data_IF_048890556071
#
_entry.id   IF_048890556071
#
_cell.length_a   1.000
_cell.length_b   1.000
_cell.length_c   1.000
_cell.angle_alpha   90.00
_cell.angle_beta   90.00
_cell.angle_gamma   90.00
#
_symmetry.space_group_name_H-M   'P 1'
#
loop_
_entity.id
_entity.type
_entity.pdbx_description
1 polymer ?
#
# COMPACT_ATOMS: atom_id res chain seq x y z
N UNK A 1 -26.04 -7.32 33.90
CA UNK A 1 -26.90 -5.71 33.99
C UNK A 1 -26.13 -5.46 32.83
N UNK A 2 -26.33 -5.89 31.29
CA UNK A 2 -25.61 -4.89 29.96
C UNK A 2 -25.51 -3.43 29.97
N UNK A 3 -24.18 -2.87 29.67
CA UNK A 3 -23.74 -2.03 29.20
C UNK A 3 -23.63 -2.07 27.57
N UNK A 4 -25.24 -1.91 26.63
CA UNK A 4 -24.67 -1.83 25.40
C UNK A 4 -23.88 -0.45 25.08
N UNK A 5 -22.69 -0.33 25.03
CA UNK A 5 -22.52 0.82 24.41
C UNK A 5 -22.70 0.79 22.37
N UNK A 6 -23.49 0.72 22.15
CA UNK A 6 -23.54 1.11 20.57
C UNK A 6 -23.65 2.62 20.60
N UNK A 7 -22.06 3.15 20.80
CA UNK A 7 -22.19 4.17 20.01
C UNK A 7 -21.73 3.86 18.44
N UNK A 8 -22.34 4.82 17.76
CA UNK A 8 -22.04 4.42 16.49
C UNK A 8 -20.81 4.76 15.58
N UNK A 9 -20.69 4.32 15.45
CA UNK A 9 -18.38 4.17 15.22
C UNK A 9 -19.11 4.73 13.74
N UNK A 10 -18.78 6.01 13.64
CA UNK A 10 -18.77 7.03 11.95
C UNK A 10 -17.75 6.18 10.97
N UNK A 11 -18.30 6.01 9.78
CA UNK A 11 -17.78 5.43 8.58
C UNK A 11 -16.96 5.82 7.94
N UNK A 12 -16.36 5.30 7.27
CA UNK A 12 -15.15 5.45 6.53
C UNK A 12 -14.89 5.56 5.33
N UNK A 13 -14.51 6.97 4.52
CA UNK A 13 -14.59 6.97 3.22
C UNK A 13 -12.98 6.95 2.57
N UNK A 14 -13.21 6.29 1.42
CA UNK A 14 -11.67 6.37 0.82
C UNK A 14 -11.69 7.07 -0.50
N UNK A 15 -10.70 8.01 -0.99
CA UNK A 15 -10.58 8.19 -2.37
C UNK A 15 -8.91 8.36 -2.77
N UNK A 16 -9.07 7.35 -3.57
CA UNK A 16 -7.49 7.43 -4.08
C UNK A 16 -7.46 7.69 -5.43
N UNK A 17 -6.71 8.23 -5.79
CA UNK A 17 -6.10 9.18 -7.07
C UNK A 17 -4.63 8.48 -7.33
N UNK A 18 -4.63 7.85 -8.27
CA UNK A 18 -2.96 7.50 -9.35
C UNK A 18 -3.09 7.71 -10.49
N UNK A 19 -1.56 7.97 -11.59
CA UNK A 19 -1.31 7.80 -12.49
C UNK A 19 -0.55 6.76 -13.18
N UNK A 20 -0.98 5.71 -13.95
CA UNK A 20 -0.40 4.87 -14.30
C UNK A 20 -0.15 5.10 -15.66
N UNK A 21 1.19 4.56 -15.96
CA UNK A 21 2.09 4.96 -17.07
C UNK A 21 1.79 3.70 -18.44
N UNK A 22 0.92 3.38 -18.36
CA UNK A 22 -0.22 2.46 -19.21
C UNK A 22 -1.42 3.13 -20.18
N UNK A 23 -1.61 2.73 -21.29
CA UNK A 23 -2.85 2.93 -21.83
C UNK A 23 -4.17 2.99 -20.92
N UNK A 24 -5.11 3.37 -20.98
CA UNK A 24 -6.47 2.99 -20.56
C UNK A 24 -6.81 2.05 -20.85
N UNK A 25 -6.65 1.13 -22.24
CA UNK A 25 -7.46 0.01 -22.02
C UNK A 25 -6.75 -0.83 -21.40
N UNK A 26 -5.83 -0.97 -21.11
CA UNK A 26 -4.77 -2.20 -20.57
C UNK A 26 -4.60 -1.74 -19.10
N UNK A 27 -4.87 -0.26 -18.72
CA UNK A 27 -5.54 -0.45 -17.29
C UNK A 27 -7.00 -1.16 -16.72
N UNK A 28 -8.06 -1.25 -17.21
CA UNK A 28 -9.51 -1.56 -17.48
C UNK A 28 -9.25 -2.80 -17.70
N UNK A 29 -8.48 -3.19 -18.30
CA UNK A 29 -8.01 -5.29 -18.55
C UNK A 29 -7.58 -5.57 -17.23
N UNK A 30 -6.85 -5.13 -16.51
CA UNK A 30 -5.87 -5.51 -15.56
C UNK A 30 -6.83 -4.87 -14.22
N UNK A 31 -7.94 -4.77 -14.17
CA UNK A 31 -8.64 -4.21 -12.99
C UNK A 31 -9.81 -5.46 -12.98
N UNK A 32 -10.16 -6.21 -14.31
CA UNK A 32 -11.47 -6.30 -14.38
C UNK A 32 -10.90 -8.04 -14.71
N UNK A 33 -9.75 -8.19 -15.20
CA UNK A 33 -9.57 -9.65 -15.43
C UNK A 33 -8.93 -11.06 -14.50
N UNK A 34 -9.43 -12.09 -14.53
CA UNK A 34 -9.22 -12.45 -13.00
C UNK A 34 -7.73 -13.47 -12.78
N UNK A 35 -6.89 -13.29 -13.58
CA UNK A 35 -5.21 -13.23 -14.15
C UNK A 35 -4.69 -12.48 -13.48
N UNK A 36 -5.21 -11.20 -13.18
CA UNK A 36 -4.89 -9.81 -12.62
C UNK A 36 -5.15 -9.04 -11.27
N UNK A 37 -6.78 -9.75 -11.34
CA UNK A 37 -7.45 -9.51 -9.81
C UNK A 37 -6.27 -10.27 -9.11
N UNK A 38 -5.97 -11.24 -9.26
CA UNK A 38 -5.87 -12.10 -7.78
C UNK A 38 -4.06 -12.07 -7.67
N UNK A 39 -3.54 -10.83 -8.54
CA UNK A 39 -1.97 -10.27 -8.54
C UNK A 39 -1.67 -8.69 -7.15
N UNK A 40 -3.29 -7.99 -7.54
CA UNK A 40 -3.42 -6.67 -6.70
C UNK A 40 -4.35 -6.94 -5.82
N UNK A 41 -5.68 -7.48 -6.46
CA UNK A 41 -7.08 -7.44 -5.28
C UNK A 41 -7.14 -8.47 -3.96
N UNK A 42 -6.79 -9.01 -4.16
CA UNK A 42 -7.02 -10.71 -3.83
C UNK A 42 -6.17 -11.95 -4.12
N UNK A 43 -6.64 -12.80 -3.71
CA UNK A 43 -5.75 -14.32 -3.46
C UNK A 43 -6.18 -14.85 -4.76
N UNK A 44 -8.02 -14.97 -4.49
CA UNK A 44 -8.13 -15.77 -5.82
C UNK A 44 -10.08 -14.53 -6.10
N UNK A 45 -10.39 -14.80 -7.55
CA UNK A 45 -11.22 -14.09 -7.84
C UNK A 45 -12.22 -15.17 -9.00
N UNK A 46 -13.98 -14.79 -8.79
CA UNK A 46 -14.61 -15.24 -9.85
C UNK A 46 -15.41 -14.12 -10.34
N UNK A 47 -15.62 -13.96 -11.70
CA UNK A 47 -16.32 -12.67 -11.86
C UNK A 47 -17.13 -12.34 -13.46
N UNK A 48 -18.18 -12.16 -13.39
CA UNK A 48 -18.80 -11.92 -14.49
C UNK A 48 -18.78 -10.03 -14.69
N UNK A 49 -18.07 -9.52 -15.57
CA UNK A 49 -17.96 -8.60 -15.95
C UNK A 49 -18.82 -7.76 -16.12
N UNK A 50 -20.00 -7.34 -16.05
CA UNK A 50 -21.09 -6.90 -16.51
C UNK A 50 -22.25 -6.30 -15.34
N UNK A 51 -22.52 -5.13 -15.57
CA UNK A 51 -24.30 -4.92 -14.57
C UNK A 51 -24.84 -5.97 -14.22
N UNK A 52 -25.28 -6.38 -12.83
CA UNK A 52 -25.44 -6.98 -12.30
C UNK A 52 -25.23 -8.79 -12.32
N UNK A 53 -24.07 -8.45 -12.87
CA UNK A 53 -23.06 -9.57 -12.87
C UNK A 53 -22.59 -10.20 -11.17
N UNK A 54 -21.87 -10.92 -11.01
CA UNK A 54 -21.79 -11.63 -9.80
C UNK A 54 -19.93 -11.13 -9.79
N UNK A 55 -19.76 -10.76 -8.37
CA UNK A 55 -18.01 -10.78 -8.65
C UNK A 55 -17.84 -11.53 -6.83
N UNK A 56 -17.00 -12.18 -6.98
CA UNK A 56 -16.52 -13.15 -5.59
C UNK A 56 -14.98 -13.35 -5.63
N UNK A 57 -14.49 -13.01 -4.63
CA UNK A 57 -13.12 -13.24 -4.41
C UNK A 57 -13.16 -12.98 -2.66
N UNK A 58 -11.60 -13.82 -2.48
CA UNK A 58 -11.24 -14.14 -1.11
C UNK A 58 -9.97 -14.44 -1.15
N UNK A 59 -9.24 -15.15 -0.22
CA UNK A 59 -7.70 -15.80 -0.21
C UNK A 59 -7.19 -14.32 0.86
N UNK A 60 -6.48 -15.01 1.03
CA UNK A 60 -5.06 -14.57 2.05
C UNK A 60 -4.68 -13.27 2.07
N UNK A 61 -4.41 -12.76 1.04
CA UNK A 61 -4.05 -11.38 0.08
C UNK A 61 -4.88 -10.53 0.13
N UNK A 62 -6.15 -10.69 0.28
CA UNK A 62 -7.57 -9.75 -0.03
C UNK A 62 -7.39 -8.23 0.75
N UNK A 63 -7.39 -7.20 0.09
CA UNK A 63 -8.04 -5.89 1.19
C UNK A 63 -8.41 -5.85 2.62
N UNK A 64 -9.61 -6.76 2.54
CA UNK A 64 -9.96 -6.99 3.55
C UNK A 64 -10.57 -8.87 3.85
N UNK A 65 -10.07 -9.24 4.75
CA UNK A 65 -10.35 -10.75 4.59
C UNK A 65 -12.09 -11.19 4.59
N UNK A 66 -12.36 -11.87 4.24
CA UNK A 66 -13.49 -12.59 4.20
C UNK A 66 -14.55 -12.74 5.74
N UNK A 67 -15.32 -12.56 5.64
CA UNK A 67 -15.95 -12.92 7.54
C UNK A 67 -16.81 -14.14 7.40
N UNK A 68 -16.15 -15.25 6.17
CA UNK A 68 -16.62 -16.20 5.52
C UNK A 68 -15.24 -16.98 4.36
N UNK A 69 -15.58 -17.66 3.85
CA UNK A 69 -14.65 -18.28 2.60
C UNK A 69 -14.56 -17.19 1.35
N UNK A 70 -15.43 -16.31 1.46
CA UNK A 70 -15.21 -15.23 0.04
C UNK A 70 -16.41 -14.46 0.51
N UNK A 71 -16.01 -13.09 -0.09
CA UNK A 71 -16.95 -11.65 -0.57
C UNK A 71 -18.02 -12.01 -1.37
N UNK A 72 -19.20 -12.56 -1.50
CA UNK A 72 -20.08 -12.63 -2.23
C UNK A 72 -20.77 -11.11 -2.94
N UNK A 73 -20.57 -10.55 -4.05
CA UNK A 73 -20.78 -8.94 -4.38
C UNK A 73 -21.32 -9.33 -5.74
N UNK A 74 -21.88 -8.21 -5.98
CA UNK A 74 -22.83 -7.81 -7.57
C UNK A 74 -22.22 -6.62 -7.76
N UNK A 75 -21.88 -6.96 -9.47
CA UNK A 75 -21.41 -5.34 -9.91
C UNK A 75 -22.85 -4.29 -10.30
N UNK A 76 -22.71 -3.67 -9.63
CA UNK A 76 -23.68 -2.71 -9.58
C UNK A 76 -23.60 -0.99 -10.51
N UNK A 77 -22.48 -1.03 -11.29
CA UNK A 77 -21.96 -0.16 -12.18
C UNK A 77 -20.71 -1.13 -13.24
N UNK A 78 -21.17 -0.38 -14.86
CA UNK A 78 -20.03 -0.43 -15.80
C UNK A 78 -20.21 0.58 -16.63
N UNK A 79 -19.03 1.15 -17.22
CA UNK A 79 -18.88 1.50 -18.68
C UNK A 79 -17.94 1.09 -19.19
N UNK A 80 -17.72 0.25 -20.33
CA UNK A 80 -16.43 0.01 -20.84
C UNK A 80 -15.46 0.73 -21.55
N UNK A 81 -13.69 0.60 -20.49
CA UNK A 81 -12.99 1.08 -20.95
C UNK A 81 -12.61 2.34 -19.71
N UNK A 82 -13.33 2.53 -19.20
CA UNK A 82 -13.93 4.06 -18.27
C UNK A 82 -14.32 3.82 -16.88
N UNK A 83 -15.68 3.00 -16.28
CA UNK A 83 -15.83 2.93 -15.25
C UNK A 83 -16.78 0.97 -14.20
N UNK A 84 -16.24 1.02 -13.35
CA UNK A 84 -16.41 -0.03 -12.53
C UNK A 84 -16.93 0.14 -11.22
N UNK A 85 -18.25 -0.50 -11.08
CA UNK A 85 -18.38 -0.09 -9.27
C UNK A 85 -19.18 -1.62 -8.98
N UNK A 86 -18.99 -2.11 -7.70
CA UNK A 86 -20.09 -2.86 -6.85
C UNK A 86 -19.75 -2.46 -5.42
N UNK A 87 -20.77 -3.55 -5.29
CA UNK A 87 -21.23 -3.54 -3.78
C UNK A 87 -20.50 -4.26 -2.94
N UNK A 88 -19.64 -4.01 -1.18
CA UNK A 88 -19.29 -4.92 -1.12
C UNK A 88 -19.73 -4.88 1.00
N UNK A 89 -20.77 -6.01 1.16
CA UNK A 89 -20.78 -5.40 2.37
C UNK A 89 -19.61 -6.04 3.88
N UNK A 90 -19.46 -4.88 4.07
CA UNK A 90 -18.52 -5.14 5.41
C UNK A 90 -18.97 -5.42 6.99
N UNK A 91 -19.24 -5.89 7.68
CA UNK A 91 -20.06 -6.27 9.26
C UNK A 91 -21.23 -5.55 8.54
N UNK A 92 -21.95 -6.74 8.12
CA UNK A 92 -23.11 -6.12 7.28
C UNK A 92 -23.59 -4.67 7.05
N UNK A 93 -22.82 -4.01 7.29
CA UNK A 93 -23.20 -2.72 6.55
C UNK A 93 -22.90 -2.57 4.80
N UNK A 94 -23.74 -2.14 3.92
CA UNK A 94 -23.49 -2.13 2.45
C UNK A 94 -22.36 -1.01 2.48
N UNK A 95 -20.85 -1.20 1.48
CA UNK A 95 -20.45 -0.20 1.47
C UNK A 95 -20.48 -0.33 -0.06
N UNK A 96 -19.78 0.76 -0.96
CA UNK A 96 -19.13 0.54 -2.66
C UNK A 96 -17.99 0.62 -2.64
N UNK A 97 -17.64 -0.30 -3.49
CA UNK A 97 -15.94 0.18 -4.20
C UNK A 97 -16.76 0.37 -5.55
N UNK A 98 -15.76 2.31 -6.18
CA UNK A 98 -15.69 2.33 -8.00
C UNK A 98 -14.66 3.13 -8.56
N UNK A 99 -14.74 2.40 -9.36
CA UNK A 99 -13.38 3.15 -9.91
C UNK A 99 -13.27 4.06 -11.36
N UNK A 100 -13.02 4.96 -11.82
CA UNK A 100 -13.20 6.17 -12.84
C UNK A 100 -11.83 5.65 -13.61
N UNK A 101 -11.62 5.95 -15.09
CA UNK A 101 -10.70 5.40 -15.46
C UNK A 101 -10.62 6.99 -16.61
N UNK A 102 -9.73 7.82 -16.87
CA UNK A 102 -9.44 8.69 -17.62
C UNK A 102 -8.06 8.46 -18.50
N UNK A 103 -8.06 8.75 -19.58
CA UNK A 103 -7.10 9.07 -20.49
C UNK A 103 -6.10 10.43 -19.87
N UNK A 104 -4.99 9.75 -19.14
CA UNK A 104 -3.76 10.91 -19.02
C UNK A 104 -3.01 11.43 -20.16
N UNK A 105 -1.97 12.42 -19.71
CA UNK A 105 -1.46 12.76 -20.73
C UNK A 105 -0.18 11.61 -20.99
N UNK A 106 -0.31 11.56 -23.02
CA UNK A 106 1.17 10.81 -23.40
C UNK A 106 -0.17 9.06 -23.08
N UNK A 107 0.84 8.22 -23.26
CA UNK A 107 0.28 6.83 -23.05
C UNK A 107 -0.23 6.40 -21.42
N UNK A 108 -0.73 7.16 -20.32
CA UNK A 108 -0.58 7.16 -19.64
C UNK A 108 -2.73 7.11 -19.05
N UNK A 109 -2.91 6.27 -18.05
CA UNK A 109 -3.83 6.47 -17.64
C UNK A 109 -3.86 7.29 -16.13
N UNK A 110 -5.29 8.10 -15.64
CA UNK A 110 -5.70 8.35 -14.73
C UNK A 110 -6.92 7.31 -13.63
N UNK A 111 -6.72 6.71 -12.73
CA UNK A 111 -7.30 6.13 -12.42
C UNK A 111 -7.60 6.87 -11.02
N UNK A 112 -9.24 7.11 -10.73
CA UNK A 112 -9.55 7.23 -9.22
C UNK A 112 -10.40 6.15 -8.90
N UNK A 113 -10.07 5.49 -7.56
CA UNK A 113 -10.42 4.41 -6.71
C UNK A 113 -11.82 4.85 -5.31
N UNK A 114 -12.56 4.22 -4.93
CA UNK A 114 -13.21 5.25 -4.17
C UNK A 114 -13.91 4.07 -3.36
N UNK A 115 -13.97 3.70 -1.88
CA UNK A 115 -14.38 3.38 -1.28
C UNK A 115 -15.63 3.57 -0.19
N UNK A 116 -16.90 4.03 0.01
CA UNK A 116 -17.86 4.70 0.56
C UNK A 116 -18.31 3.73 1.74
N UNK A 117 -18.59 4.31 2.90
CA UNK A 117 -19.41 3.46 3.91
C UNK A 117 -18.41 2.26 5.12
N UNK A 118 -16.92 2.85 4.70
CA UNK A 118 -16.44 1.62 5.16
C UNK A 118 -16.43 1.68 6.76
N UNK A 119 -17.14 0.43 7.78
CA UNK A 119 -17.61 0.55 9.45
C UNK A 119 -16.09 0.51 10.09
N UNK A 120 -14.62 0.14 9.38
CA UNK A 120 -13.66 0.06 10.00
C UNK A 120 -12.64 0.93 9.52
N UNK A 121 -11.49 1.06 9.98
CA UNK A 121 -10.77 1.80 9.64
C UNK A 121 -9.72 1.31 10.15
N UNK A 122 -9.66 -0.25 10.78
CA UNK A 122 -7.82 -0.83 11.62
C UNK A 122 -8.78 -2.59 10.46
N UNK A 123 -7.69 -3.25 10.25
CA UNK A 123 -8.09 -4.66 9.49
C UNK A 123 -6.72 -5.28 9.96
N UNK A 124 -6.63 -6.56 10.31
CA UNK A 124 -5.55 -7.54 10.61
C UNK A 124 -3.85 -6.98 9.70
N UNK A 125 -3.89 -6.62 8.70
CA UNK A 125 -2.40 -6.48 7.83
C UNK A 125 -2.11 -4.89 7.87
N UNK A 126 -2.80 -3.76 8.91
CA UNK A 126 -2.66 -2.81 9.14
C UNK A 126 -4.11 -1.72 9.46
N UNK A 127 -3.80 -0.62 8.59
CA UNK A 127 -4.77 0.29 8.00
C UNK A 127 -5.98 -0.48 6.85
N UNK A 128 -7.34 0.10 6.71
CA UNK A 128 -8.05 -0.45 5.14
C UNK A 128 -7.65 0.53 4.42
N UNK A 129 -6.95 1.73 4.47
CA UNK A 129 -5.93 2.83 4.09
C UNK A 129 -4.61 2.05 2.86
N UNK A 130 -4.06 1.35 3.96
CA UNK A 130 -2.69 1.32 3.33
C UNK A 130 -3.39 0.02 2.57
N UNK A 131 -3.84 -0.86 3.19
CA UNK A 131 -4.19 -2.24 1.87
C UNK A 131 -4.77 -1.95 0.64
N UNK A 132 -5.42 -0.69 0.71
CA UNK A 132 -5.93 0.01 -0.83
C UNK A 132 -4.64 0.02 -1.33
N UNK A 133 -3.91 1.22 -0.45
CA UNK A 133 -2.39 2.04 -1.45
C UNK A 133 -1.32 0.46 -1.94
N UNK A 134 -1.26 -0.47 -1.02
CA UNK A 134 -0.71 -1.68 -1.63
C UNK A 134 -1.21 -2.22 -3.26
N UNK A 135 -2.42 -2.55 -2.93
CA UNK A 135 -3.13 -3.10 -4.17
C UNK A 135 -3.13 -2.41 -5.25
N UNK A 136 -3.47 -1.02 -5.34
CA UNK A 136 -3.51 0.79 -5.98
C UNK A 136 -2.14 -0.33 -6.54
N UNK A 137 -0.99 0.13 -5.87
CA UNK A 137 0.55 0.33 -6.40
C UNK A 137 0.76 -1.18 -6.74
N UNK A 138 0.25 -2.34 -6.83
CA UNK A 138 0.01 -3.24 -7.43
C UNK A 138 -0.11 -3.58 -8.83
N UNK A 139 -1.65 -2.85 -8.70
CA UNK A 139 -2.23 -2.77 -10.01
C UNK A 139 -1.64 -1.60 -10.93
N UNK A 140 -1.05 -0.67 -10.08
CA UNK A 140 -0.03 0.02 -11.20
C UNK A 140 1.21 -0.78 -11.78
N UNK A 141 2.08 -1.10 -11.27
CA UNK A 141 3.10 -2.43 -11.47
C UNK A 141 2.72 -3.05 -12.68
N UNK A 142 1.49 -3.88 -12.40
CA UNK A 142 1.14 -5.05 -13.21
C UNK A 142 0.55 -4.52 -14.61
N UNK A 143 -0.08 -3.17 -14.58
CA UNK A 143 -0.31 -2.53 -15.88
C UNK A 143 0.94 -1.81 -16.81
N UNK A 144 1.82 -1.46 -15.91
CA UNK A 144 2.95 -0.71 -16.51
C UNK A 144 3.95 -2.36 -16.96
N UNK A 145 3.90 -3.15 -16.71
CA UNK A 145 4.43 -4.57 -17.74
C UNK A 145 4.99 -4.74 -16.75
N UNK A 146 5.39 -5.01 -15.39
CA UNK A 146 6.23 -5.11 -14.26
C UNK A 146 5.76 -6.22 -13.41
N UNK A 147 6.51 -7.15 -12.41
CA UNK A 147 6.32 -7.84 -11.24
C UNK A 147 5.23 -7.24 -10.40
N UNK A 148 4.59 -7.66 -9.16
CA UNK A 148 3.72 -7.41 -8.19
C UNK A 148 4.92 -7.55 -7.03
N UNK A 149 4.32 -6.60 -5.98
CA UNK A 149 5.09 -6.63 -5.16
C UNK A 149 4.86 -6.86 -3.38
N UNK A 150 4.84 -6.42 -2.43
CA UNK A 150 4.09 -7.10 -0.84
C UNK A 150 2.90 -7.23 -1.34
N UNK A 151 2.26 -7.67 -0.75
CA UNK A 151 0.36 -7.90 -0.92
C UNK A 151 0.10 -7.64 0.41
N UNK A 152 -1.11 -7.52 1.06
CA UNK A 152 -1.97 -7.74 2.55
C UNK A 152 -1.35 -9.20 3.28
N UNK A 153 -0.93 -8.79 4.24
CA UNK A 153 -0.66 -10.25 4.86
C UNK A 153 -1.27 -9.83 6.50
N UNK A 154 -2.14 -10.69 5.90
CA UNK A 154 -3.42 -10.92 7.17
C UNK A 154 -2.89 -12.12 8.38
N UNK A 155 -1.63 -12.95 8.48
CA UNK A 155 -1.08 -13.57 8.99
C UNK A 155 -1.09 -13.04 10.96
N UNK A 156 -1.31 -13.91 11.14
CA UNK A 156 -1.31 -13.99 13.01
C UNK A 156 0.24 -13.14 13.58
N UNK A 157 0.25 -12.00 14.02
CA UNK A 157 1.52 -11.57 14.93
C UNK A 157 1.88 -12.85 15.58
N UNK A 158 3.06 -13.39 15.50
CA UNK A 158 3.75 -14.08 15.88
C UNK A 158 5.28 -13.62 17.14
N UNK A 159 5.80 -12.37 16.30
CA UNK A 159 6.89 -12.06 16.35
C UNK A 159 6.66 -10.64 17.26
N UNK A 160 7.93 -9.80 18.19
CA UNK A 160 7.48 -8.50 18.86
C UNK A 160 8.13 -8.11 17.07
N UNK A 161 8.76 -8.33 16.15
CA UNK A 161 9.53 -7.73 15.01
C UNK A 161 8.40 -7.67 13.43
N UNK A 162 8.37 -6.74 13.06
CA UNK A 162 8.11 -6.87 11.61
C UNK A 162 8.90 -7.23 10.99
N UNK A 163 9.16 -7.90 9.81
CA UNK A 163 10.01 -8.17 8.72
C UNK A 163 9.12 -8.32 7.94
N UNK A 164 9.32 -7.70 7.04
CA UNK A 164 9.24 -7.51 5.38
C UNK A 164 10.26 -7.90 4.28
N UNK A 165 9.63 -7.98 2.71
CA UNK A 165 11.03 -8.39 1.76
C UNK A 165 9.98 -7.42 0.46
N UNK A 166 10.82 -7.10 -0.37
CA UNK A 166 10.44 -6.52 -1.60
C UNK A 166 11.80 -7.09 -2.75
N UNK A 167 11.25 -7.62 -4.04
CA UNK A 167 12.33 -7.47 -5.14
C UNK A 167 12.54 -6.51 -5.90
N UNK A 168 13.71 -5.65 -6.07
CA UNK A 168 13.32 -4.54 -6.89
C UNK A 168 14.12 -4.73 -8.08
N UNK A 169 13.31 -4.73 -9.09
CA UNK A 169 14.22 -4.73 -10.92
C UNK A 169 15.31 -3.90 -10.93
N UNK A 170 16.17 -3.54 -9.90
CA UNK A 170 17.24 -2.18 -10.40
C UNK A 170 18.33 -2.88 -9.38
N UNK A 171 19.56 -2.39 -10.03
CA UNK A 171 20.77 -2.69 -9.18
C UNK A 171 20.63 -2.14 -7.48
N UNK A 172 21.80 -2.01 -7.13
CA UNK A 172 21.96 -2.18 -5.27
C UNK A 172 21.74 -0.51 -5.06
N UNK A 173 22.57 -0.14 -5.96
CA UNK A 173 23.19 1.38 -6.33
C UNK A 173 21.96 2.32 -6.69
N UNK A 174 20.86 1.75 -7.27
CA UNK A 174 19.92 2.18 -7.49
C UNK A 174 18.56 2.66 -6.26
N UNK A 175 18.70 1.64 -5.95
CA UNK A 175 17.63 1.39 -4.93
C UNK A 175 18.32 2.12 -3.63
N UNK A 176 19.85 1.49 -3.36
CA UNK A 176 20.67 2.49 -2.12
C UNK A 176 20.63 4.10 -2.26
N UNK A 177 20.19 4.60 -3.76
CA UNK A 177 20.57 6.34 -4.12
C UNK A 177 18.54 6.83 -3.90
N UNK A 178 17.77 5.57 -3.68
CA UNK A 178 16.65 6.10 -3.30
C UNK A 178 16.45 6.52 -2.13
N UNK A 179 17.08 5.99 -0.25
CA UNK A 179 17.09 6.57 0.46
C UNK A 179 18.11 7.30 0.70
N UNK A 180 19.82 7.66 -0.11
CA UNK A 180 20.03 8.57 -0.23
C UNK A 180 20.11 10.65 -0.29
N UNK A 181 18.84 10.28 -1.25
CA UNK A 181 18.54 11.44 -2.05
C UNK A 181 16.80 11.98 -1.14
N UNK A 182 17.02 13.21 -0.76
CA UNK A 182 15.70 13.51 0.12
C UNK A 182 14.46 13.79 -0.88
N UNK A 183 14.78 14.09 -1.83
CA UNK A 183 14.04 13.88 -3.16
C UNK A 183 12.71 12.52 -3.25
N UNK A 184 13.52 11.82 -3.18
CA UNK A 184 13.48 10.48 -3.25
C UNK A 184 12.83 10.01 -2.26
N UNK A 185 13.08 10.08 -1.10
CA UNK A 185 12.60 9.60 0.28
C UNK A 185 11.56 10.17 0.06
N UNK A 186 11.20 11.35 0.14
CA UNK A 186 9.85 12.44 0.50
C UNK A 186 8.95 11.65 -0.83
N UNK A 187 9.25 11.22 -2.11
CA UNK A 187 8.33 10.74 -3.37
C UNK A 187 7.91 9.08 -2.75
N UNK A 188 8.90 8.00 -2.09
CA UNK A 188 8.45 7.08 -2.11
C UNK A 188 7.91 6.89 -0.79
N UNK A 189 7.70 7.35 0.31
CA UNK A 189 7.68 7.56 1.50
C UNK A 189 5.79 8.03 1.78
N UNK A 190 5.87 9.10 0.96
CA UNK A 190 4.58 9.65 0.91
C UNK A 190 3.04 8.90 -0.53
N UNK A 191 4.00 8.15 -1.56
CA UNK A 191 3.41 7.31 -2.28
C UNK A 191 3.63 8.68 -3.96
N UNK A 192 4.13 9.44 -3.68
CA UNK A 192 4.97 10.62 -4.91
C UNK A 192 4.06 11.94 -4.19
N UNK A 193 3.31 12.10 -3.36
CA UNK A 193 3.08 14.06 -2.89
C UNK A 193 3.50 14.02 -1.66
N UNK A 194 3.84 14.45 -1.35
CA UNK A 194 4.75 14.79 -0.22
C UNK A 194 4.30 16.52 0.22
N UNK A 195 3.86 17.09 1.50
CA UNK A 195 3.53 18.01 2.06
C UNK A 195 4.84 18.47 2.53
N UNK A 196 6.10 17.91 3.33
CA UNK A 196 7.06 18.35 3.45
C UNK A 196 8.23 17.87 2.91
N UNK A 197 9.31 18.80 2.80
CA UNK A 197 10.62 17.78 2.35
C UNK A 197 11.41 17.01 3.46
N UNK A 198 11.67 15.94 2.95
CA UNK A 198 13.07 15.19 3.69
C UNK A 198 14.00 15.64 4.13
N UNK A 199 14.38 15.26 5.00
CA UNK A 199 15.95 15.29 5.40
C UNK A 199 16.54 13.89 5.54
N UNK A 200 18.01 13.78 4.63
CA UNK A 200 18.86 12.62 4.69
C UNK A 200 20.41 13.38 5.05
N UNK A 201 20.95 12.83 6.02
CA UNK A 201 22.12 12.96 6.01
C UNK A 201 22.81 11.60 5.78
N UNK A 202 23.30 11.25 4.85
CA UNK A 202 23.95 9.65 4.21
C UNK A 202 25.21 9.47 5.13
N UNK A 203 25.09 9.28 6.43
CA UNK A 203 26.26 8.84 7.59
C UNK A 203 25.44 8.71 8.56
N UNK A 204 26.48 7.66 9.52
CA UNK A 204 26.23 6.97 10.76
C UNK A 204 26.38 8.58 11.83
N UNK A 205 25.26 8.83 12.43
CA UNK A 205 24.91 10.17 13.53
C UNK A 205 24.46 11.26 12.67
N UNK A 206 23.94 10.80 11.27
CA UNK A 206 23.19 11.84 10.56
C UNK A 206 21.87 11.82 11.25
N UNK A 207 21.01 12.73 10.61
CA UNK A 207 19.48 12.72 10.31
C UNK A 207 18.60 11.86 8.91
N UNK A 208 17.64 11.27 9.65
CA UNK A 208 16.80 10.66 8.31
C UNK A 208 15.11 11.14 8.59
N UNK A 209 14.61 11.47 8.16
CA UNK A 209 13.32 12.07 8.09
C UNK A 209 12.21 12.23 6.64
N UNK A 210 11.10 11.61 7.17
CA UNK A 210 10.18 11.17 6.15
C UNK A 210 8.53 11.56 6.84
N UNK A 211 8.48 11.26 8.06
CA UNK A 211 6.65 11.72 8.99
C UNK A 211 7.04 12.64 9.66
N UNK A 212 8.02 12.68 9.81
CA UNK A 212 7.90 14.42 10.88
C UNK A 212 9.65 14.97 11.01
N UNK A 213 9.32 16.27 10.32
CA UNK A 213 10.79 16.79 10.26
C UNK A 213 11.24 17.31 11.71
N UNK A 214 10.24 17.62 12.88
CA UNK A 214 10.61 18.22 13.93
C UNK A 214 11.59 17.12 15.18
N UNK A 215 10.98 15.78 14.51
CA UNK A 215 11.58 14.98 15.24
C UNK A 215 12.23 13.76 14.44
N UNK A 216 13.68 13.99 13.94
CA UNK A 216 14.04 13.03 12.79
C UNK A 216 14.41 11.99 13.27
N UNK A 217 14.50 10.96 12.96
CA UNK A 217 15.61 9.19 12.77
C UNK A 217 16.65 9.63 12.99
N UNK A 218 17.29 8.85 13.30
CA UNK A 218 18.85 9.24 13.79
C UNK A 218 19.43 8.07 12.88
N UNK A 219 20.27 8.19 11.96
CA UNK A 219 21.21 7.48 11.15
C UNK A 219 22.04 6.49 11.74
N UNK A 220 22.13 5.40 12.31
CA UNK A 220 22.98 4.08 12.76
C UNK A 220 23.84 3.64 12.23
N UNK A 221 23.38 3.21 11.14
CA UNK A 221 24.47 2.52 10.00
C UNK A 221 24.49 2.85 9.09
N UNK A 222 25.05 3.16 7.73
CA UNK A 222 24.85 3.68 6.40
C UNK A 222 26.42 3.01 5.26
N UNK A 223 25.73 2.15 5.32
CA UNK A 223 26.67 0.92 4.52
C UNK A 223 26.37 1.05 2.45
N UNK A 224 27.31 2.04 2.45
CA UNK A 224 26.96 2.19 0.90
C UNK A 224 25.93 0.65 0.19
N UNK A 225 25.71 0.91 -1.01
CA UNK A 225 24.79 -0.56 -1.53
C UNK A 225 24.34 -1.35 -0.56
N UNK A 226 24.04 -1.51 0.41
CA UNK A 226 24.14 -3.17 1.21
C UNK A 226 23.16 -2.75 2.59
N UNK A 227 23.57 -1.68 3.41
CA UNK A 227 22.44 -1.38 4.56
C UNK A 227 21.97 -0.39 5.27
N UNK A 228 20.95 0.48 5.81
CA UNK A 228 20.80 1.23 6.53
C UNK A 228 19.77 1.23 7.65
N UNK A 229 20.26 1.31 8.73
CA UNK A 229 19.83 1.26 10.30
C UNK A 229 19.34 2.55 10.43
N UNK A 230 18.04 2.71 10.64
CA UNK A 230 17.20 3.82 11.54
C UNK A 230 16.92 3.83 13.17
N UNK A 231 17.38 4.63 13.88
CA UNK A 231 16.70 4.76 15.26
C UNK A 231 15.81 5.90 15.28
N UNK A 232 14.49 5.48 15.85
CA UNK A 232 13.76 6.56 16.14
C UNK A 232 14.23 7.39 17.17
N UNK A 233 13.88 8.46 17.51
CA UNK A 233 14.40 9.49 18.48
C UNK A 233 13.85 10.09 19.42
N UNK A 234 12.55 9.60 19.42
CA UNK A 234 11.74 9.54 20.31
C UNK A 234 11.28 7.92 21.44
N UNK A 235 12.04 6.86 20.40
CA UNK A 235 11.78 5.73 20.80
C UNK A 235 12.71 5.04 20.18
N UNK A 236 14.44 5.57 21.28
CA UNK A 236 15.28 4.77 20.64
C UNK A 236 15.54 3.20 20.69
N UNK A 237 14.32 2.14 21.73
CA UNK A 237 14.67 0.82 21.19
C UNK A 237 14.08 0.28 20.12
N UNK A 238 13.35 1.38 19.60
CA UNK A 238 12.20 1.48 18.08
C UNK A 238 13.74 1.49 17.19
N UNK A 239 14.16 0.62 15.80
CA UNK A 239 15.08 0.50 15.06
C UNK A 239 14.33 -0.04 13.68
N UNK A 240 15.10 0.70 12.78
CA UNK A 240 14.31 0.59 11.25
C UNK A 240 15.70 0.27 10.46
N UNK A 241 15.55 -1.14 10.26
CA UNK A 241 16.48 -1.90 9.53
C UNK A 241 16.23 -2.45 8.16
N UNK A 242 17.58 -1.94 6.98
CA UNK A 242 16.99 -2.12 5.59
C UNK A 242 18.34 -3.01 5.17
N UNK A 243 18.40 -3.99 4.41
CA UNK A 243 19.18 -4.67 3.91
C UNK A 243 19.15 -4.96 2.29
N UNK A 244 19.89 -4.57 1.72
CA UNK A 244 20.11 -4.83 -0.07
C UNK A 244 21.22 -5.61 -0.56
N UNK A 245 20.41 -6.90 -0.98
CA UNK A 245 21.29 -7.92 -1.47
C UNK A 245 20.91 -7.84 -3.18
N UNK A 246 22.07 -8.40 -3.60
CA UNK A 246 21.79 -8.13 -5.06
C UNK A 246 21.56 -9.38 -5.27
N UNK A 247 20.42 -9.66 -6.11
CA UNK A 247 20.07 -10.71 -6.88
C UNK A 247 19.72 -10.61 -8.35
N UNK A 248 19.92 -12.42 -8.74
CA UNK A 248 19.86 -12.30 -10.32
C UNK A 248 19.11 -11.50 -11.16
N UNK A 249 17.56 -10.80 -10.78
CA UNK A 249 17.08 -10.33 -11.36
C UNK A 249 16.25 -9.06 -10.56
N UNK A 250 17.24 -8.40 -9.98
CA UNK A 250 17.21 -6.97 -9.33
C UNK A 250 18.22 -7.25 -8.06
N UNK A 251 17.40 -6.40 -6.86
CA UNK A 251 17.83 -6.13 -5.52
C UNK A 251 16.33 -6.73 -4.42
N UNK A 252 16.55 -7.51 -3.91
CA UNK A 252 16.23 -7.76 -2.45
C UNK A 252 16.20 -6.57 -1.51
N UNK A 253 15.30 -6.10 -0.91
CA UNK A 253 15.33 -5.48 0.04
C UNK A 253 14.70 -6.43 1.31
N UNK A 254 15.36 -5.94 2.41
CA UNK A 254 14.42 -6.62 3.40
C UNK A 254 14.52 -5.63 4.73
N UNK A 255 13.21 -5.33 5.08
CA UNK A 255 13.13 -4.60 6.27
C UNK A 255 12.52 -5.54 7.62
N UNK A 256 13.64 -5.01 8.15
CA UNK A 256 13.01 -5.36 9.44
C UNK A 256 13.05 -4.28 10.77
N UNK A 257 11.83 -3.92 11.26
CA UNK A 257 11.53 -3.03 12.38
C UNK A 257 11.29 -3.96 14.09
N UNK A 258 12.58 -3.20 14.88
CA UNK A 258 12.27 -3.97 16.19
C UNK A 258 11.92 -2.97 17.01
N UNK A 259 11.90 -3.49 18.55
CA UNK A 259 11.36 -2.36 19.59
C UNK A 259 10.62 -2.27 19.72
N UNK A 260 9.44 -2.64 19.31
CA UNK A 260 7.68 -3.50 19.93
C UNK A 260 7.68 -3.43 20.89
N UNK A 261 6.53 -2.79 22.07
CA UNK A 261 6.40 -3.35 23.10
C UNK A 261 5.72 -4.66 23.31
N UNK A 262 6.67 -5.14 24.15
CA UNK A 262 5.62 -6.55 24.37
C UNK A 262 4.34 -6.52 24.86
N UNK A 263 3.35 -6.91 23.71
CA UNK A 263 1.84 -7.13 23.81
C UNK A 263 1.10 -6.13 22.93
N UNK A 264 1.91 -5.29 22.27
CA UNK A 264 1.58 -4.37 20.98
C UNK A 264 1.10 -5.00 19.74
N UNK A 265 -0.20 -5.55 20.16
CA UNK A 265 -0.04 -6.31 18.43
C UNK A 265 -0.64 -5.54 17.31
N UNK A 266 -1.11 -4.63 17.93
CA UNK A 266 -1.84 -3.71 17.10
C UNK A 266 -1.10 -2.65 16.26
N UNK A 267 -0.01 -2.39 17.53
CA UNK A 267 1.18 -1.72 16.90
C UNK A 267 1.49 -2.22 15.69
N UNK A 268 2.31 -3.62 16.18
CA UNK A 268 2.71 -4.34 14.97
C UNK A 268 2.42 -4.82 13.79
N UNK A 269 0.78 -4.57 14.07
CA UNK A 269 -0.16 -4.62 12.61
C UNK A 269 0.29 -3.41 11.71
N UNK A 270 -0.06 -1.88 12.30
CA UNK A 270 0.11 -0.99 11.61
C UNK A 270 1.17 -0.78 11.16
N UNK A 271 2.43 -1.08 11.65
CA UNK A 271 3.74 -1.01 11.02
C UNK A 271 4.12 -1.88 9.53
N UNK A 272 3.24 -3.17 10.43
CA UNK A 272 3.41 -4.15 8.72
C UNK A 272 2.73 -3.69 8.07
N UNK A 273 1.60 -2.91 7.75
CA UNK A 273 0.75 -2.48 6.75
C UNK A 273 1.35 -1.13 5.96
N UNK A 274 1.61 0.08 6.97
CA UNK A 274 2.50 0.97 6.86
C UNK A 274 3.56 0.95 5.93
N UNK A 275 4.62 0.31 6.44
CA UNK A 275 6.29 -0.07 6.01
C UNK A 275 5.39 -1.10 4.34
N UNK A 276 5.02 -2.13 4.53
CA UNK A 276 4.55 -2.76 3.15
C UNK A 276 3.70 -1.92 2.06
N UNK A 277 3.03 -1.20 2.03
CA UNK A 277 2.20 0.28 1.18
C UNK A 277 3.62 0.79 1.31
N UNK A 278 5.04 1.56 2.06
CA UNK A 278 5.96 2.53 1.33
C UNK A 278 7.06 1.08 0.70
N UNK A 279 7.02 -0.31 0.85
CA UNK A 279 7.73 -1.19 0.04
C UNK A 279 7.59 -1.03 -1.30
N UNK A 280 5.91 -0.86 -1.64
CA UNK A 280 5.28 -1.09 -2.61
C UNK A 280 5.43 0.08 -3.68
N UNK A 281 5.50 1.34 -2.65
CA UNK A 281 5.56 2.61 -3.27
C UNK A 281 7.43 2.87 -3.69
N UNK A 282 8.15 2.25 -2.86
CA UNK A 282 9.53 2.38 -3.44
C UNK A 282 9.42 1.58 -4.04
N UNK A 283 9.24 0.13 -4.58
CA UNK A 283 9.56 -0.39 -5.84
C UNK A 283 8.87 0.16 -6.85
N UNK A 284 7.51 0.85 -6.95
CA UNK A 284 7.20 1.30 -8.42
C UNK A 284 8.07 2.57 -8.14
N UNK A 285 8.46 3.58 -7.55
CA UNK A 285 9.32 4.76 -7.93
C UNK A 285 10.80 4.68 -8.31
N UNK A 286 11.55 3.36 -7.89
CA UNK A 286 12.73 3.00 -8.35
C UNK A 286 12.85 2.41 -9.91
N UNK A 287 11.76 1.26 -9.71
CA UNK A 287 11.53 1.09 -11.17
C UNK A 287 10.71 1.65 -12.36
N UNK A 288 9.74 2.56 -12.39
CA UNK A 288 9.25 3.43 -12.86
C UNK A 288 9.79 5.17 -13.17
N UNK A 289 9.88 5.49 -11.89
CA UNK A 289 10.27 6.80 -11.67
C UNK A 289 9.38 7.39 -10.59
N UNK A 290 8.10 6.82 -10.60
CA UNK A 290 7.06 7.21 -9.53
C UNK A 290 6.06 5.86 -8.79
N UNK A 291 5.99 6.43 -7.62
CA UNK A 291 4.97 5.49 -7.01
C UNK A 291 3.82 5.06 -7.45
N UNK A 292 2.93 6.37 -8.13
CA UNK A 292 1.82 6.58 -8.62
C UNK A 292 0.70 7.41 -7.91
N UNK A 293 0.72 7.60 -6.23
CA UNK A 293 -0.41 8.81 -6.39
C UNK A 293 -0.76 10.02 -6.73
N UNK A 294 -1.43 10.46 -6.54
CA UNK A 294 -2.07 11.79 -7.39
C UNK A 294 -2.79 12.65 -6.11
N UNK A 295 -2.79 12.28 -4.71
CA UNK A 295 -3.16 12.85 -3.53
C UNK A 295 -2.18 12.18 -2.56
N UNK A 296 -2.64 13.20 -1.46
CA UNK A 296 -1.66 13.21 -0.64
C UNK A 296 -2.24 12.06 0.54
N UNK A 297 -1.58 11.02 0.77
CA UNK A 297 -1.80 10.19 2.13
C UNK A 297 -3.21 10.66 3.10
N UNK A 298 -3.21 11.64 3.69
CA UNK A 298 -3.90 12.14 4.85
C UNK A 298 -5.07 12.25 4.20
N UNK A 299 -5.29 12.91 2.65
CA UNK A 299 -6.43 13.50 2.07
C UNK A 299 -7.13 12.21 1.25
N UNK A 300 -6.84 10.98 1.24
CA UNK A 300 -7.31 9.65 0.95
C UNK A 300 -8.41 8.77 1.68
N UNK A 301 -8.70 9.70 3.10
CA UNK A 301 -9.65 8.96 4.02
C UNK A 301 -10.30 9.91 4.53
N UNK A 302 -11.60 9.80 4.97
CA UNK A 302 -12.58 10.73 6.11
C UNK A 302 -13.50 10.14 6.91
N UNK A 303 -13.51 10.51 8.02
CA UNK A 303 -14.75 9.80 9.04
C UNK A 303 -15.65 10.97 8.36
N UNK A 304 -17.29 10.28 8.57
CA UNK A 304 -18.33 10.98 7.93
C UNK A 304 -19.08 10.37 8.84
#
# INVERSE_FOLDING_TARGET
>A
MAKDVSGTRMPFDYDFRMRIAAPRPTVFERLLRIEHLSRWFCGWSRIEPKVGGSFKFGGETCILPPEGRAWDTTIDEGDVLRRFGFRWPIQSVETRVSYDLEDGPGESALLRATHWGVPIRETTCGSVQDAWRMCLGNLKSIAEGRGDSVRPDHSPVSSPDVRLSALIEAAPSKVFDAFAIPAHVAHWTTGGVSRQEARVEPRPGGVFSFESVEEPDRVVEWVPDQRVVLERSLEPDHRIRFDFEEKASGTAVYLTATGFRNGDLDGIRRQRGRWSDRLVCLKNFVESGASGFANHYDDQVRET
#
